data_IF_353168404919
#
_entry.id   IF_353168404919
#
_cell.length_a   1.000
_cell.length_b   1.000
_cell.length_c   1.000
_cell.angle_alpha   90.00
_cell.angle_beta   90.00
_cell.angle_gamma   90.00
#
_symmetry.space_group_name_H-M   'P 1'
#
loop_
_entity.id
_entity.type
_entity.pdbx_description
1 polymer ?
#
# COMPACT_ATOMS: atom_id res chain seq x y z
N UNK A 1 -33.36 0.16 -6.76
CA UNK A 1 -32.03 -0.58 -7.78
C UNK A 1 -31.01 -0.88 -7.06
N UNK A 2 -30.22 -1.58 -6.46
CA UNK A 2 -29.67 -1.50 -4.88
C UNK A 2 -28.39 -2.08 -4.99
N UNK A 3 -28.00 -1.75 -5.84
CA UNK A 3 -26.07 -2.16 -6.38
C UNK A 3 -25.33 -2.05 -5.69
N UNK A 4 -25.54 -0.96 -5.03
CA UNK A 4 -24.39 -0.27 -3.75
C UNK A 4 -23.77 -0.82 -2.79
N UNK A 5 -24.51 -2.10 -2.31
CA UNK A 5 -24.90 -2.51 -0.93
C UNK A 5 -23.91 -4.17 -0.92
N UNK A 6 -23.34 -4.49 -1.98
CA UNK A 6 -22.61 -6.20 -2.28
C UNK A 6 -21.79 -5.39 -2.84
N UNK A 7 -21.20 -4.24 -3.47
CA UNK A 7 -20.09 -3.57 -3.54
C UNK A 7 -19.18 -3.00 -2.42
N UNK A 8 -20.15 -1.90 -1.52
CA UNK A 8 -19.50 -1.55 -0.20
C UNK A 8 -19.17 -2.78 0.52
N UNK A 9 -19.79 -4.19 0.76
CA UNK A 9 -19.11 -4.92 1.61
C UNK A 9 -17.81 -5.77 1.39
N UNK A 10 -18.05 -5.78 -0.20
CA UNK A 10 -16.59 -6.48 -0.57
C UNK A 10 -15.40 -5.33 -0.27
N UNK A 11 -15.60 -4.09 -0.39
CA UNK A 11 -14.84 -3.04 -0.38
C UNK A 11 -13.98 -2.71 1.14
N UNK A 12 -15.30 -2.71 2.00
CA UNK A 12 -14.92 -2.64 3.29
C UNK A 12 -14.02 -3.90 3.73
N UNK A 13 -14.55 -4.88 3.36
CA UNK A 13 -13.41 -6.69 3.61
C UNK A 13 -11.72 -6.39 3.21
N UNK A 14 -11.56 -5.75 2.00
CA UNK A 14 -10.36 -5.37 1.61
C UNK A 14 -9.79 -5.04 2.47
N UNK A 15 -9.96 -3.20 2.57
CA UNK A 15 -9.06 -2.53 3.73
C UNK A 15 -8.50 -3.36 4.70
N UNK A 16 -9.62 -3.89 5.57
CA UNK A 16 -9.82 -4.93 6.80
C UNK A 16 -9.06 -5.96 6.85
N UNK A 17 -8.49 -6.72 5.93
CA UNK A 17 -7.89 -7.79 5.59
C UNK A 17 -6.47 -7.01 5.13
N UNK A 18 -6.29 -5.89 4.83
CA UNK A 18 -4.88 -4.98 4.55
C UNK A 18 -4.77 -4.29 5.65
N UNK A 19 -5.71 -4.52 6.86
CA UNK A 19 -5.37 -4.26 8.29
C UNK A 19 -5.34 -2.52 8.39
N UNK A 20 -5.85 -1.72 7.74
CA UNK A 20 -6.39 -0.53 7.92
C UNK A 20 -7.24 -0.08 9.13
N UNK A 21 -7.20 0.76 10.02
CA UNK A 21 -7.43 0.76 10.62
C UNK A 21 -8.56 2.82 10.78
N UNK A 22 -9.66 2.96 11.51
CA UNK A 22 -10.58 4.45 11.35
C UNK A 22 -9.29 5.38 11.85
N UNK A 23 -9.73 6.44 11.15
CA UNK A 23 -8.94 7.34 11.64
C UNK A 23 -7.13 7.65 10.99
N UNK A 24 -6.89 6.46 10.22
CA UNK A 24 -5.37 6.65 9.93
C UNK A 24 -5.57 7.79 8.79
N UNK A 25 -4.82 8.75 8.78
CA UNK A 25 -4.23 9.33 7.02
C UNK A 25 -3.30 8.12 6.35
N UNK A 26 -3.62 8.15 5.40
CA UNK A 26 -3.01 6.84 4.19
C UNK A 26 -2.56 7.76 2.94
N UNK A 27 -1.57 7.92 2.77
CA UNK A 27 -0.57 8.71 1.75
C UNK A 27 -0.63 7.37 0.41
N UNK A 28 -0.81 8.29 -0.77
CA UNK A 28 -0.68 6.98 -1.48
C UNK A 28 0.63 7.61 -2.81
N UNK A 29 1.38 6.67 -3.11
CA UNK A 29 2.47 6.51 -4.01
C UNK A 29 2.38 5.59 -5.49
N UNK A 30 2.93 5.94 -6.56
CA UNK A 30 3.42 5.90 -7.84
C UNK A 30 1.51 5.35 -8.42
N UNK A 31 0.45 6.36 -8.09
CA UNK A 31 -0.91 6.00 -8.36
C UNK A 31 -1.17 6.36 -10.14
N UNK A 32 -1.62 5.70 -10.83
CA UNK A 32 -1.09 5.59 -12.22
C UNK A 32 -2.61 5.14 -12.69
N UNK A 33 -3.17 4.86 -13.84
CA UNK A 33 -4.34 4.49 -14.15
C UNK A 33 -4.92 3.16 -14.43
N UNK A 34 -3.86 1.87 -13.92
CA UNK A 34 -3.98 0.99 -13.64
C UNK A 34 -4.21 0.43 -12.19
N UNK A 35 -4.31 1.36 -11.20
CA UNK A 35 -4.60 1.44 -10.02
C UNK A 35 -5.84 1.25 -9.60
N UNK A 36 -6.27 0.05 -8.22
CA UNK A 36 -7.60 0.08 -8.30
C UNK A 36 -8.93 0.40 -7.26
N UNK A 37 -8.88 1.17 -8.21
CA UNK A 37 -10.12 2.11 -7.72
C UNK A 37 -11.14 1.46 -6.47
N UNK A 38 -11.48 0.70 -6.54
CA UNK A 38 -12.39 -0.67 -5.64
C UNK A 38 -11.52 -0.59 -4.31
N UNK A 39 -10.40 -0.66 -4.53
CA UNK A 39 -9.54 -0.88 -2.95
C UNK A 39 -9.03 0.55 -2.42
N UNK A 40 -8.85 1.63 -3.39
CA UNK A 40 -8.95 3.25 -3.00
C UNK A 40 -10.11 3.28 -2.34
N UNK A 41 -11.24 3.35 -2.75
CA UNK A 41 -12.35 3.48 -2.33
C UNK A 41 -13.03 2.90 -0.86
N UNK A 42 -12.48 1.18 -0.67
CA UNK A 42 -12.91 0.87 0.25
C UNK A 42 -11.46 1.33 1.21
N UNK A 43 -10.88 1.55 1.21
CA UNK A 43 -9.52 2.30 2.05
C UNK A 43 -10.16 3.78 2.70
N UNK A 44 -10.41 4.23 1.75
CA UNK A 44 -11.30 5.92 2.70
C UNK A 44 -12.30 5.37 3.12
N UNK A 45 -13.46 4.94 2.83
CA UNK A 45 -14.56 4.05 3.36
C UNK A 45 -14.18 3.77 4.94
N UNK A 46 -12.90 2.77 4.88
CA UNK A 46 -12.21 2.36 6.32
C UNK A 46 -12.02 2.85 7.01
N UNK A 47 -10.96 4.07 6.68
CA UNK A 47 -10.36 5.01 7.58
C UNK A 47 -11.19 6.23 7.70
N UNK A 48 -12.25 6.49 7.20
CA UNK A 48 -12.88 7.99 7.25
C UNK A 48 -12.38 9.07 6.94
N UNK A 49 -11.56 8.86 6.18
CA UNK A 49 -10.42 9.88 5.46
C UNK A 49 -10.10 9.49 3.44
N UNK A 50 -9.93 10.23 2.74
CA UNK A 50 -9.75 10.27 1.62
C UNK A 50 -8.12 10.17 1.70
N UNK A 51 -7.34 9.30 0.80
CA UNK A 51 -6.47 9.17 0.38
C UNK A 51 -5.59 10.37 -0.11
N UNK A 52 -4.24 10.77 0.59
CA UNK A 52 -3.75 11.80 -0.12
C UNK A 52 -2.39 11.71 -0.84
N UNK A 53 -1.95 12.16 -1.68
CA UNK A 53 -0.71 12.15 -2.76
C UNK A 53 0.51 12.29 -2.32
N UNK A 54 1.24 11.82 -3.06
CA UNK A 54 2.85 12.08 -2.55
C UNK A 54 3.30 13.20 -2.74
N UNK A 55 2.27 14.58 -2.91
CA UNK A 55 2.89 15.31 -2.65
C UNK A 55 2.16 16.16 -0.91
N UNK A 56 2.12 15.30 -0.21
CA UNK A 56 1.62 15.60 1.12
C UNK A 56 2.91 15.22 1.89
N UNK A 57 2.75 16.84 2.32
CA UNK A 57 4.17 17.58 3.13
C UNK A 57 4.07 16.75 4.56
N UNK A 58 3.02 16.13 5.26
CA UNK A 58 2.25 15.38 6.41
C UNK A 58 2.70 14.68 6.81
N UNK A 59 3.07 14.24 8.22
CA UNK A 59 3.89 12.89 8.58
C UNK A 59 1.71 12.00 8.77
N UNK A 60 1.66 10.72 7.67
CA UNK A 60 0.56 10.09 7.92
C UNK A 60 1.10 8.91 8.94
N UNK A 61 -0.19 7.82 9.17
CA UNK A 61 -0.59 6.78 9.85
C UNK A 61 0.13 5.30 8.92
N UNK A 62 -0.32 5.54 7.70
CA UNK A 62 0.51 4.35 6.52
C UNK A 62 0.56 4.96 4.88
N UNK A 63 1.29 4.36 4.75
CA UNK A 63 1.69 4.86 3.11
C UNK A 63 0.87 3.50 1.92
N UNK A 64 0.84 3.39 0.99
CA UNK A 64 0.69 2.78 -0.18
C UNK A 64 0.99 2.85 -1.41
N UNK A 65 2.25 2.03 -1.54
CA UNK A 65 2.89 2.01 -2.88
C UNK A 65 2.35 1.27 -3.77
N UNK A 66 1.88 1.68 -5.12
CA UNK A 66 1.67 0.96 -6.37
C UNK A 66 3.34 0.92 -7.01
N UNK A 67 3.55 -0.36 -7.07
CA UNK A 67 5.19 -0.31 -7.65
C UNK A 67 4.87 -1.78 -8.70
N UNK A 68 5.32 -1.29 -9.86
CA UNK A 68 5.34 -1.93 -11.00
C UNK A 68 7.24 -2.45 -11.44
N UNK A 69 7.46 -3.04 -12.34
CA UNK A 69 8.30 -3.36 -12.63
C UNK A 69 9.72 -2.68 -13.85
N UNK A 70 8.35 -1.79 -14.87
CA UNK A 70 8.74 -1.05 -15.29
C UNK A 70 9.08 0.46 -14.92
N UNK A 71 8.76 0.92 -13.70
CA UNK A 71 9.38 1.87 -12.97
C UNK A 71 10.78 2.41 -12.95
N UNK A 72 11.20 3.78 -13.55
CA UNK A 72 12.73 4.24 -13.63
C UNK A 72 13.26 4.66 -12.66
N UNK A 73 12.47 4.13 -11.42
CA UNK A 73 13.27 4.63 -10.00
C UNK A 73 13.03 3.03 -9.13
N UNK A 74 15.21 2.75 -8.33
CA UNK A 74 14.68 1.80 -7.56
C UNK A 74 14.02 1.41 -6.15
N UNK A 75 12.81 0.68 -6.22
CA UNK A 75 12.42 0.17 -5.29
C UNK A 75 12.81 0.03 -3.95
N UNK A 76 14.05 0.64 -3.48
CA UNK A 76 14.77 0.61 -2.45
C UNK A 76 14.51 2.27 -2.06
N UNK A 77 15.18 2.42 -2.96
CA UNK A 77 14.98 4.19 -2.89
C UNK A 77 13.42 5.24 -2.87
N UNK A 78 12.61 4.18 -3.30
CA UNK A 78 11.26 5.08 -3.32
C UNK A 78 11.09 3.98 -1.72
N UNK A 79 11.31 3.30 -1.39
CA UNK A 79 10.81 2.75 0.17
C UNK A 79 11.68 3.70 1.24
N UNK A 80 12.48 3.76 1.56
CA UNK A 80 13.59 4.67 2.26
C UNK A 80 12.59 6.57 1.78
N UNK A 81 11.96 7.08 0.89
CA UNK A 81 11.32 8.23 0.92
C UNK A 81 10.07 7.91 1.16
N UNK A 82 9.20 6.53 1.15
CA UNK A 82 7.96 6.62 2.10
C UNK A 82 7.69 6.37 3.38
N UNK A 83 9.06 4.94 3.57
CA UNK A 83 9.80 5.55 5.19
C UNK A 83 9.54 7.04 6.02
N UNK A 84 10.06 7.84 5.65
CA UNK A 84 10.24 9.16 5.43
C UNK A 84 8.94 9.76 6.00
N UNK A 85 7.87 9.45 5.07
CA UNK A 85 6.67 10.35 5.06
C UNK A 85 5.48 9.52 6.11
N UNK A 86 5.78 8.55 6.95
CA UNK A 86 5.22 7.00 7.32
C UNK A 86 5.92 8.04 9.13
N UNK A 87 4.21 7.71 10.08
CA UNK A 87 4.63 7.86 11.37
C UNK A 87 5.91 6.84 11.88
N UNK A 88 6.85 6.86 12.87
CA UNK A 88 7.55 5.37 13.09
C UNK A 88 6.97 4.30 14.04
N UNK A 89 6.99 3.23 13.10
CA UNK A 89 5.59 2.19 13.29
C UNK A 89 4.87 1.99 12.76
N UNK A 90 4.61 3.16 11.49
CA UNK A 90 3.10 2.82 10.57
C UNK A 90 3.62 1.64 9.42
N UNK A 91 2.39 1.26 8.92
CA UNK A 91 2.41 0.27 8.11
C UNK A 91 2.86 0.43 6.68
N UNK A 92 4.11 0.14 5.60
CA UNK A 92 3.90 0.31 4.50
C UNK A 92 3.17 -0.75 3.82
N UNK A 93 1.91 -0.43 2.70
CA UNK A 93 1.84 -1.49 1.87
C UNK A 93 1.97 -1.64 0.32
N UNK A 94 2.97 -2.21 0.04
CA UNK A 94 3.36 -2.11 -1.30
C UNK A 94 2.62 -3.19 -2.33
N UNK A 95 2.22 -2.85 -2.98
CA UNK A 95 1.13 -3.60 -4.22
C UNK A 95 1.86 -3.68 -5.08
N UNK A 96 2.10 -5.23 -5.90
CA UNK A 96 2.37 -5.54 -6.98
C UNK A 96 1.18 -6.05 -7.76
N UNK A 97 1.62 -6.16 -9.25
CA UNK A 97 0.61 -6.67 -10.26
C UNK A 97 0.79 -8.05 -10.15
N UNK A 98 -0.13 -8.85 -10.52
CA UNK A 98 -0.41 -10.42 -9.76
C UNK A 98 0.57 -11.06 -10.88
N UNK A 99 1.07 -12.13 -10.49
CA UNK A 99 1.67 -13.07 -11.46
C UNK A 99 1.04 -13.09 -12.55
N UNK A 100 1.80 -13.01 -14.14
CA UNK A 100 1.51 -13.01 -15.10
C UNK A 100 0.43 -11.46 -15.64
N UNK A 101 0.66 -10.59 -15.17
CA UNK A 101 0.08 -9.04 -15.15
C UNK A 101 1.50 -8.14 -15.56
N UNK A 102 1.16 -7.20 -16.89
CA UNK A 102 2.52 -6.13 -17.09
C UNK A 102 2.66 -5.25 -15.36
N UNK A 103 3.94 -5.13 -15.17
CA UNK A 103 4.48 -4.78 -14.49
C UNK A 103 4.64 -5.70 -13.27
N UNK A 104 4.80 -6.90 -13.16
CA UNK A 104 4.89 -8.01 -12.20
C UNK A 104 5.99 -8.00 -11.47
N UNK A 105 6.04 -7.63 -10.10
CA UNK A 105 7.25 -7.51 -9.50
C UNK A 105 7.49 -8.90 -8.44
N UNK A 106 8.01 -9.85 -8.72
CA UNK A 106 8.22 -11.01 -7.82
C UNK A 106 8.53 -10.17 -6.29
N UNK A 107 7.69 -11.65 -5.34
CA UNK A 107 7.79 -10.85 -3.70
C UNK A 107 9.08 -10.67 -3.18
N UNK A 108 9.68 -11.65 -3.98
CA UNK A 108 11.42 -12.33 -3.63
C UNK A 108 11.83 -10.65 -3.48
N UNK A 109 11.57 -10.07 -5.24
CA UNK A 109 12.49 -8.39 -4.81
C UNK A 109 11.51 -7.55 -4.07
N UNK A 110 10.74 -7.61 -3.74
CA UNK A 110 10.28 -6.40 -2.83
C UNK A 110 10.46 -7.00 -1.62
N UNK A 111 10.78 -8.14 -1.06
CA UNK A 111 11.51 -8.31 0.43
C UNK A 111 13.04 -8.33 0.18
N UNK A 112 13.64 -8.03 -0.63
CA UNK A 112 15.23 -7.79 -0.64
C UNK A 112 15.61 -6.21 -1.04
N UNK A 113 14.47 -5.29 -1.24
CA UNK A 113 14.36 -4.20 -1.52
C UNK A 113 14.20 -3.85 -0.01
N UNK A 114 13.05 -4.33 0.37
CA UNK A 114 12.22 -3.94 2.04
C UNK A 114 13.44 -4.06 2.87
N UNK A 115 14.06 -5.26 2.79
CA UNK A 115 15.23 -5.76 3.66
C UNK A 115 16.68 -4.39 3.82
N UNK A 116 16.91 -4.22 2.39
CA UNK A 116 17.91 -2.97 2.16
C UNK A 116 17.44 -1.45 2.60
N UNK A 117 15.83 -1.27 2.46
CA UNK A 117 15.84 -0.51 2.84
C UNK A 117 15.29 -0.17 4.68
N UNK A 118 15.82 -1.10 5.08
CA UNK A 118 16.17 -1.56 6.63
C UNK A 118 14.33 -1.51 7.43
N UNK A 119 13.57 -1.85 6.11
CA UNK A 119 11.85 -2.62 6.81
C UNK A 119 11.81 -4.35 6.92
N UNK A 120 11.24 -4.73 7.40
CA UNK A 120 10.59 -6.10 7.63
C UNK A 120 9.31 -6.24 7.04
N UNK A 121 9.16 -7.37 5.92
CA UNK A 121 8.18 -7.66 5.34
C UNK A 121 7.16 -8.56 6.83
N UNK A 122 6.15 -8.57 6.80
CA UNK A 122 5.23 -8.91 7.85
C UNK A 122 4.08 -9.87 7.84
N UNK A 123 3.43 -9.22 6.19
CA UNK A 123 2.92 -10.18 5.49
C UNK A 123 2.22 -10.40 4.10
N UNK A 124 2.14 -11.01 2.99
CA UNK A 124 1.70 -11.13 1.78
C UNK A 124 -0.22 -11.22 2.29
N UNK A 125 -0.94 -10.65 1.11
CA UNK A 125 -2.51 -10.46 1.08
C UNK A 125 -2.80 -10.13 -0.45
N UNK A 126 -3.55 -10.91 -0.67
CA UNK A 126 -4.08 -10.41 -1.80
C UNK A 126 -4.93 -8.92 -1.84
N UNK A 127 -4.42 -7.97 -2.74
CA UNK A 127 -5.70 -6.78 -2.78
C UNK A 127 -6.01 -6.36 -3.83
N UNK A 128 -7.04 -6.95 -3.80
CA UNK A 128 -8.03 -6.92 -4.94
C UNK A 128 -7.70 -8.09 -6.11
N UNK A 129 -8.53 -7.96 -7.13
CA UNK A 129 -8.44 -8.87 -8.28
C UNK A 129 -6.93 -9.15 -8.92
N UNK A 130 -6.39 -7.68 -9.18
CA UNK A 130 -5.18 -7.47 -9.90
C UNK A 130 -3.81 -7.18 -9.19
N UNK A 131 -4.14 -6.58 -8.03
CA UNK A 131 -2.63 -6.71 -7.15
C UNK A 131 -2.62 -7.64 -6.09
N UNK A 132 -1.14 -7.39 -5.82
CA UNK A 132 -1.18 -8.42 -4.58
C UNK A 132 -0.53 -7.42 -3.49
N UNK A 133 -0.80 -7.02 -2.14
CA UNK A 133 -0.27 -6.41 -1.47
C UNK A 133 1.15 -7.34 -0.14
N UNK A 134 1.69 -6.50 0.13
CA UNK A 134 3.05 -6.48 0.69
C UNK A 134 3.54 -5.76 1.83
N UNK A 135 3.11 -6.22 3.13
CA UNK A 135 2.84 -5.14 4.38
C UNK A 135 4.36 -5.63 4.69
N UNK A 136 5.22 -4.00 5.01
CA UNK A 136 6.58 -3.98 5.30
C UNK A 136 6.21 -3.06 6.56
N UNK A 137 7.22 -3.15 7.72
CA UNK A 137 6.94 -2.54 9.15
C UNK A 137 8.45 -1.80 9.34
N UNK A 138 8.72 -0.59 9.48
CA UNK A 138 9.92 -0.49 10.50
C UNK A 138 10.30 -1.32 10.94
N UNK A 139 11.82 -1.53 11.74
CA UNK A 139 11.56 -2.43 13.13
C UNK A 139 11.69 -1.46 14.41
N UNK A 140 11.09 -1.41 14.78
CA UNK A 140 10.97 -0.85 16.36
C UNK A 140 12.25 -0.80 16.72
N UNK A 141 13.12 0.41 16.45
CA UNK A 141 13.98 1.12 16.76
C UNK A 141 13.63 1.28 18.02
N UNK A 142 14.32 0.27 19.02
CA UNK A 142 14.44 0.79 20.67
C UNK A 142 14.82 1.86 21.14
N UNK A 143 14.67 2.62 21.35
CA UNK A 143 15.41 4.24 21.72
C UNK A 143 15.29 4.25 23.27
#
# INVERSE_FOLDING_TARGET
>A
MSATAGQAQSERGLADRLGFKPGQVVQEFGFDDDVDEQLRASIAERTGEELVDEDYDGVVDAALLWWRDDEEDDLTDVLVDVLGAVEGGGAILVLTPKAGREGHVPPNDVAEAATTAGLSQTSAVSAGTDWSGTRLVAPKMQR
#
